data_IF_723266170155
#
_entry.id   IF_723266170155
#
_cell.length_a   1.000
_cell.length_b   1.000
_cell.length_c   1.000
_cell.angle_alpha   90.00
_cell.angle_beta   90.00
_cell.angle_gamma   90.00
#
_symmetry.space_group_name_H-M   'P 1'
#
loop_
_entity.id
_entity.type
_entity.pdbx_description
1 polymer ?
#
# COMPACT_ATOMS: atom_id res chain seq x y z
N UNK A 1 36.47 2.57 -28.38
CA UNK A 1 35.22 1.53 -28.20
C UNK A 1 33.81 1.84 -27.03
N UNK A 2 32.93 3.40 -27.19
CA UNK A 2 32.18 3.80 -26.31
C UNK A 2 31.00 3.00 -26.08
N UNK A 3 30.77 2.16 -25.27
CA UNK A 3 29.48 1.31 -25.16
C UNK A 3 28.48 2.28 -24.67
N UNK A 4 27.65 2.26 -25.96
CA UNK A 4 26.34 3.24 -25.68
C UNK A 4 25.66 2.90 -24.57
N UNK A 5 25.39 3.27 -23.48
CA UNK A 5 24.42 2.58 -22.66
C UNK A 5 22.96 3.02 -22.47
N UNK A 6 21.95 1.76 -23.22
CA UNK A 6 21.22 2.39 -23.77
C UNK A 6 20.51 2.27 -22.64
N UNK A 7 19.73 3.70 -22.07
CA UNK A 7 18.61 4.50 -21.32
C UNK A 7 17.51 3.30 -21.45
N UNK A 8 17.21 2.54 -20.69
CA UNK A 8 16.00 1.47 -21.07
C UNK A 8 14.77 2.26 -20.51
N UNK A 9 14.24 2.65 -21.37
CA UNK A 9 12.73 3.76 -20.53
C UNK A 9 12.02 3.39 -19.37
N UNK A 10 11.89 4.32 -18.16
CA UNK A 10 11.46 3.65 -17.47
C UNK A 10 10.46 2.97 -17.22
N UNK A 11 10.20 1.77 -17.05
CA UNK A 11 8.86 0.60 -16.80
C UNK A 11 7.53 1.78 -16.34
N UNK A 12 8.03 2.64 -15.22
CA UNK A 12 6.94 3.20 -14.45
C UNK A 12 6.86 4.86 -14.77
N UNK A 13 5.92 4.87 -14.61
CA UNK A 13 5.43 6.70 -14.15
C UNK A 13 5.61 7.00 -12.87
N UNK A 14 6.08 7.93 -12.25
CA UNK A 14 5.90 8.33 -11.21
C UNK A 14 5.66 9.79 -10.89
N UNK A 15 4.29 9.81 -9.84
CA UNK A 15 4.06 10.98 -9.93
C UNK A 15 4.14 11.58 -8.26
N UNK A 16 4.82 11.84 -8.01
CA UNK A 16 4.87 12.17 -6.60
C UNK A 16 3.47 13.31 -6.21
N UNK A 17 2.81 13.57 -5.19
CA UNK A 17 1.43 14.12 -4.87
C UNK A 17 1.89 15.88 -4.59
N UNK A 18 2.79 15.70 -3.92
CA UNK A 18 3.22 17.04 -3.56
C UNK A 18 4.86 17.43 -3.62
N UNK A 19 5.24 18.60 -3.42
CA UNK A 19 6.65 18.98 -3.81
C UNK A 19 7.55 18.50 -2.67
N UNK A 20 6.92 18.23 -1.36
CA UNK A 20 7.73 17.64 -0.88
C UNK A 20 7.64 15.84 -0.82
N UNK A 21 6.63 15.24 -1.30
CA UNK A 21 6.97 14.05 -2.13
C UNK A 21 7.92 14.15 -2.63
N UNK A 22 8.09 15.01 -3.53
CA UNK A 22 9.27 15.28 -4.99
C UNK A 22 10.66 15.21 -4.33
N UNK A 23 10.80 15.60 -3.11
CA UNK A 23 12.03 15.52 -2.25
C UNK A 23 12.33 14.47 -1.64
N UNK A 24 11.39 13.38 -1.00
CA UNK A 24 11.34 12.07 -0.33
C UNK A 24 11.63 11.08 -1.55
N UNK A 25 11.05 11.47 -2.71
CA UNK A 25 11.39 10.77 -3.84
C UNK A 25 12.76 11.03 -4.04
N UNK A 26 13.47 12.16 -4.23
CA UNK A 26 14.83 12.04 -4.54
C UNK A 26 15.88 11.98 -3.75
N UNK A 27 15.58 11.85 -2.29
CA UNK A 27 16.26 11.52 -1.54
C UNK A 27 16.62 9.99 -1.59
N UNK A 28 15.63 8.88 -2.19
CA UNK A 28 15.89 8.00 -2.48
C UNK A 28 16.12 6.81 -1.36
N UNK A 29 16.04 7.43 -0.22
CA UNK A 29 16.27 6.49 1.01
C UNK A 29 15.61 5.11 1.33
N UNK A 30 13.97 5.55 0.98
CA UNK A 30 13.31 4.10 1.24
C UNK A 30 11.99 4.04 0.39
N UNK A 31 11.23 3.30 -0.16
CA UNK A 31 10.09 3.02 -0.76
C UNK A 31 9.25 1.82 -0.19
N UNK A 32 8.11 2.35 0.34
CA UNK A 32 7.09 0.83 0.78
C UNK A 32 6.01 1.19 -0.59
N UNK A 33 5.80 -0.43 -0.71
CA UNK A 33 5.13 -0.50 -1.94
C UNK A 33 3.90 -1.31 -1.46
N UNK A 34 2.88 -0.92 -1.35
CA UNK A 34 1.21 -1.68 -0.94
C UNK A 34 0.74 -2.37 -2.05
N UNK A 35 0.80 -3.95 -1.30
CA UNK A 35 -0.43 -4.73 -2.47
C UNK A 35 -1.61 -5.72 -1.54
N UNK A 36 -2.64 -4.83 -2.55
CA UNK A 36 -3.86 -5.42 -2.24
C UNK A 36 -4.09 -6.63 -2.27
N UNK A 37 -4.46 -7.59 -1.91
CA UNK A 37 -4.85 -9.09 -2.45
C UNK A 37 -6.14 -8.99 -3.17
N UNK A 38 -6.07 -9.61 -3.96
CA UNK A 38 -7.73 -9.81 -4.99
C UNK A 38 -7.69 -8.43 -6.40
N UNK A 39 -6.38 -7.74 -5.87
CA UNK A 39 -6.30 -6.61 -6.77
C UNK A 39 -5.22 -7.21 -8.09
N UNK A 40 -6.10 -7.30 -9.35
CA UNK A 40 -5.47 -7.84 -10.19
C UNK A 40 -4.19 -7.19 -11.24
N UNK A 41 -3.99 -5.93 -10.49
CA UNK A 41 -3.18 -4.79 -11.03
C UNK A 41 -1.86 -5.63 -10.43
N UNK A 42 -2.13 -6.48 -9.40
CA UNK A 42 -0.60 -6.94 -8.62
C UNK A 42 -0.23 -8.64 -9.07
N UNK A 43 -0.11 -8.57 -10.59
CA UNK A 43 0.28 -9.99 -11.13
C UNK A 43 1.34 -10.28 -10.57
N UNK A 44 1.99 -11.33 -11.14
CA UNK A 44 3.96 -11.94 -10.83
C UNK A 44 4.48 -10.96 -11.57
N UNK A 45 4.18 -10.74 -13.00
CA UNK A 45 5.26 -9.90 -13.59
C UNK A 45 5.24 -8.60 -13.06
N UNK A 46 4.20 -8.01 -13.01
CA UNK A 46 4.16 -6.52 -12.45
C UNK A 46 4.65 -6.84 -10.87
N UNK A 47 4.55 -7.40 -9.92
CA UNK A 47 5.66 -7.25 -8.70
C UNK A 47 6.69 -7.82 -8.79
N UNK A 48 7.05 -8.12 -10.03
CA UNK A 48 9.10 -8.25 -10.21
C UNK A 48 9.56 -6.62 -11.06
N UNK A 49 8.87 -6.40 -11.62
CA UNK A 49 8.91 -5.18 -12.59
C UNK A 49 8.75 -3.96 -11.28
N UNK A 50 8.06 -3.86 -10.52
CA UNK A 50 7.99 -2.91 -9.13
C UNK A 50 8.81 -3.35 -8.49
N UNK A 51 9.51 -4.06 -8.21
CA UNK A 51 10.73 -4.50 -7.29
C UNK A 51 12.12 -4.10 -8.01
N UNK A 52 12.36 -4.48 -9.39
CA UNK A 52 13.52 -4.03 -9.91
C UNK A 52 13.66 -2.36 -10.19
N UNK A 53 12.03 -1.77 -10.24
CA UNK A 53 11.87 -0.12 -10.47
C UNK A 53 12.37 0.45 -8.89
N UNK A 54 12.20 -0.20 -7.49
CA UNK A 54 12.16 0.41 -6.83
C UNK A 54 13.67 -0.05 -6.48
N UNK A 55 14.62 -0.62 -6.95
CA UNK A 55 16.02 -1.49 -6.63
C UNK A 55 16.80 0.24 -7.57
N UNK A 56 16.63 0.13 -8.57
CA UNK A 56 16.83 1.13 -9.26
C UNK A 56 16.67 2.47 -8.46
N UNK A 57 15.84 3.13 -7.59
CA UNK A 57 15.78 4.57 -7.06
C UNK A 57 15.41 4.42 -5.93
N UNK A 58 15.77 3.36 -5.07
CA UNK A 58 15.91 3.38 -3.68
C UNK A 58 17.13 2.46 -3.07
N UNK A 59 17.46 3.34 -1.79
CA UNK A 59 18.44 2.20 -1.19
C UNK A 59 17.75 0.84 -0.32
N UNK A 60 16.54 0.85 -0.19
CA UNK A 60 15.35 -0.04 0.28
C UNK A 60 14.25 0.37 -0.12
N UNK A 61 13.71 -0.84 -0.14
CA UNK A 61 12.18 -1.29 -0.48
C UNK A 61 11.37 -2.29 0.08
N UNK A 62 10.33 -2.07 0.51
CA UNK A 62 9.42 -3.33 1.74
C UNK A 62 8.12 -3.29 0.67
N UNK A 63 7.78 -4.64 0.87
CA UNK A 63 6.83 -4.82 0.42
C UNK A 63 5.73 -4.78 1.34
N UNK A 64 4.60 -4.37 1.48
CA UNK A 64 4.08 -4.45 2.42
C UNK A 64 2.36 -5.26 1.94
N UNK A 65 2.40 -6.45 2.24
CA UNK A 65 0.60 -7.10 1.95
C UNK A 65 -0.80 -6.95 2.86
N UNK A 66 -1.61 -6.50 2.55
CA UNK A 66 -2.73 -6.48 3.48
C UNK A 66 -2.89 -7.82 3.81
N UNK A 67 -3.03 -8.60 5.32
CA UNK A 67 -3.40 -9.59 5.12
C UNK A 67 -4.50 -9.72 6.28
N UNK A 68 -4.41 -8.53 6.73
CA UNK A 68 -5.91 -8.15 7.92
C UNK A 68 -7.41 -7.95 7.36
N UNK A 69 -8.38 -8.70 7.82
CA UNK A 69 -9.91 -8.30 7.58
C UNK A 69 -10.35 -9.09 6.71
N UNK A 70 -9.46 -10.26 5.91
CA UNK A 70 -9.45 -10.91 4.24
C UNK A 70 -11.03 -11.95 4.70
N UNK A 71 -10.89 -12.45 6.02
CA UNK A 71 -11.77 -13.42 6.39
C UNK A 71 -13.19 -12.78 6.14
N UNK A 72 -13.15 -11.83 7.52
CA UNK A 72 -14.01 -11.29 7.65
C UNK A 72 -15.08 -10.07 6.43
N UNK A 73 -14.39 -9.72 5.48
CA UNK A 73 -15.28 -9.13 4.45
C UNK A 73 -15.51 -10.57 3.62
N UNK A 74 -14.97 -11.92 3.85
CA UNK A 74 -15.75 -12.83 2.68
C UNK A 74 -17.22 -13.00 3.38
N UNK A 75 -16.83 -13.17 5.23
CA UNK A 75 -18.65 -13.53 5.89
C UNK A 75 -19.50 -12.15 5.51
N UNK A 76 -18.79 -10.84 5.60
CA UNK A 76 -19.31 -9.81 5.39
C UNK A 76 -20.57 -9.68 3.85
N UNK A 77 -19.60 -10.59 2.88
CA UNK A 77 -20.16 -10.66 1.93
C UNK A 77 -21.16 -12.08 1.42
N UNK A 78 -21.67 -13.06 2.64
CA UNK A 78 -22.53 -13.49 2.86
C UNK A 78 -21.61 -15.02 2.72
N UNK A 79 -20.95 -15.40 2.99
CA UNK A 79 -20.08 -16.49 2.96
C UNK A 79 -20.01 -17.44 4.55
N UNK A 80 -20.44 -18.38 4.47
CA UNK A 80 -20.01 -19.31 5.89
C UNK A 80 -18.73 -19.19 6.76
N UNK A 81 -18.68 -18.80 7.95
CA UNK A 81 -17.25 -18.55 8.54
C UNK A 81 -16.63 -19.40 7.67
N UNK A 82 -16.37 -20.76 7.62
CA UNK A 82 -15.14 -22.03 7.53
C UNK A 82 -14.78 -21.23 5.59
N UNK A 83 -15.84 -21.24 5.53
CA UNK A 83 -15.86 -20.94 3.52
C UNK A 83 -14.69 -19.71 3.68
N UNK A 84 -15.08 -18.38 4.14
CA UNK A 84 -14.92 -17.37 3.99
C UNK A 84 -13.27 -17.62 4.77
N UNK A 85 -13.18 -18.03 5.63
CA UNK A 85 -12.02 -18.43 6.44
C UNK A 85 -10.82 -19.18 5.17
N UNK A 86 -11.46 -19.85 4.65
CA UNK A 86 -10.85 -21.14 3.52
C UNK A 86 -10.34 -19.87 2.31
N UNK A 87 -11.36 -19.29 1.91
CA UNK A 87 -10.95 -18.33 1.15
C UNK A 87 -9.94 -17.15 1.01
N UNK A 88 -10.19 -16.91 2.41
CA UNK A 88 -9.12 -15.96 2.28
C UNK A 88 -7.39 -16.28 2.84
N UNK A 89 -7.25 -17.74 3.34
CA UNK A 89 -6.05 -18.25 2.95
C UNK A 89 -5.74 -18.64 1.55
N UNK A 90 -6.44 -19.18 1.00
CA UNK A 90 -6.07 -19.14 -0.37
C UNK A 90 -5.88 -18.06 -0.95
N UNK A 91 -6.35 -16.95 -0.54
CA UNK A 91 -6.12 -15.55 -1.45
C UNK A 91 -4.86 -15.27 -1.08
N UNK A 92 -4.43 -15.54 0.59
CA UNK A 92 -3.30 -14.84 0.79
C UNK A 92 -2.14 -15.34 0.60
N UNK A 93 -2.21 -16.83 0.62
CA UNK A 93 -1.46 -17.69 -0.11
C UNK A 93 -0.86 -17.55 -1.39
N UNK A 94 -1.74 -16.80 -2.26
CA UNK A 94 -1.38 -16.39 -3.39
C UNK A 94 -0.82 -15.16 -3.78
N UNK A 95 -1.23 -14.51 -2.85
CA UNK A 95 -0.28 -13.10 -2.59
C UNK A 95 0.81 -12.98 -2.62
N UNK A 96 1.03 -13.93 -1.05
CA UNK A 96 2.74 -14.10 -0.44
C UNK A 96 3.51 -14.90 -1.45
N UNK A 97 3.23 -15.35 -1.91
CA UNK A 97 3.45 -16.59 -3.21
C UNK A 97 4.61 -15.25 -3.83
N UNK A 98 3.59 -14.60 -4.67
CA UNK A 98 3.76 -13.96 -5.64
C UNK A 98 4.78 -12.55 -5.66
N UNK A 99 4.76 -12.06 -4.19
CA UNK A 99 5.12 -10.97 -3.18
C UNK A 99 6.98 -11.80 -3.05
N UNK A 100 6.75 -12.98 -2.36
CA UNK A 100 8.32 -13.43 -2.19
C UNK A 100 8.96 -13.35 -3.32
N UNK A 101 8.42 -14.54 -4.51
CA UNK A 101 8.93 -14.39 -5.08
C UNK A 101 9.36 -13.41 -6.20
N UNK A 102 9.18 -12.26 -6.03
CA UNK A 102 9.01 -10.84 -6.81
C UNK A 102 10.33 -10.60 -6.00
N UNK A 103 10.30 -10.53 -4.73
CA UNK A 103 11.38 -9.91 -3.77
C UNK A 103 12.72 -10.78 -4.41
N UNK A 104 12.52 -12.30 -4.03
CA UNK A 104 13.50 -13.20 -3.83
C UNK A 104 14.42 -13.28 -5.35
N UNK A 105 13.87 -13.24 -6.83
CA UNK A 105 14.31 -12.54 -7.92
C UNK A 105 15.11 -11.49 -8.36
N UNK A 106 14.46 -10.55 -7.61
CA UNK A 106 15.24 -9.08 -7.89
C UNK A 106 16.44 -8.94 -6.66
N UNK A 107 16.40 -9.75 -5.31
CA UNK A 107 17.22 -9.26 -4.26
C UNK A 107 17.34 -10.26 -4.15
N UNK A 108 18.32 -11.65 -4.69
CA UNK A 108 18.60 -13.18 -4.30
C UNK A 108 19.71 -12.92 -2.76
N UNK A 109 20.12 -11.60 -2.18
CA UNK A 109 20.89 -11.75 -1.16
C UNK A 109 20.04 -11.18 -0.08
N UNK A 110 18.81 -10.68 -0.16
CA UNK A 110 17.91 -10.41 0.55
C UNK A 110 18.50 -8.92 1.36
N UNK A 111 19.13 -8.08 0.45
CA UNK A 111 19.55 -7.32 1.24
C UNK A 111 18.90 -5.55 1.54
N UNK A 112 18.09 -5.36 0.22
CA UNK A 112 17.75 -4.36 0.09
C UNK A 112 16.15 -4.42 -0.06
N UNK A 113 15.49 -5.67 -0.33
CA UNK A 113 14.62 -5.88 -0.49
C UNK A 113 13.68 -6.76 0.69
N UNK A 114 12.72 -6.12 1.07
CA UNK A 114 12.01 -7.00 1.99
C UNK A 114 10.48 -7.01 1.87
N UNK A 115 9.70 -7.93 2.12
CA UNK A 115 8.25 -7.60 2.71
C UNK A 115 7.36 -9.00 3.81
N UNK A 116 6.52 -7.90 4.09
CA UNK A 116 5.74 -8.09 5.33
C UNK A 116 4.49 -8.44 5.26
N UNK A 117 3.51 -9.39 5.67
CA UNK A 117 2.12 -9.11 6.02
C UNK A 117 2.13 -7.82 6.59
N UNK A 118 0.60 -7.28 6.90
CA UNK A 118 0.61 -6.09 7.75
C UNK A 118 0.05 -6.80 9.15
N UNK A 119 0.05 -7.61 9.16
CA UNK A 119 -0.63 -8.06 10.27
C UNK A 119 1.06 -8.26 11.50
N UNK A 120 1.83 -8.53 11.12
CA UNK A 120 3.12 -7.78 11.45
C UNK A 120 3.46 -7.29 12.62
N UNK A 121 2.83 -5.57 11.56
CA UNK A 121 3.20 -4.30 12.35
C UNK A 121 2.34 -4.34 13.54
N UNK A 122 1.55 -5.37 13.63
CA UNK A 122 0.38 -5.25 15.39
C UNK A 122 1.29 -4.94 16.30
N UNK A 123 2.60 -5.74 16.48
CA UNK A 123 3.30 -5.80 17.83
C UNK A 123 4.19 -5.09 17.54
N UNK A 124 4.23 -3.96 16.81
CA UNK A 124 5.73 -2.63 16.70
C UNK A 124 5.00 -1.60 17.31
N UNK A 125 5.55 -0.90 18.55
CA UNK A 125 5.10 0.05 19.26
C UNK A 125 4.62 1.49 18.07
N UNK A 126 5.11 2.09 17.31
CA UNK A 126 5.07 3.04 16.71
C UNK A 126 3.46 2.66 15.94
N UNK A 127 3.54 1.66 15.09
CA UNK A 127 2.36 1.30 14.78
C UNK A 127 1.12 0.85 15.47
N UNK A 128 1.32 0.63 16.91
CA UNK A 128 0.36 0.12 17.66
C UNK A 128 -0.29 2.01 17.92
N UNK A 129 0.87 2.45 18.36
CA UNK A 129 0.29 3.86 18.83
C UNK A 129 -0.31 5.04 18.17
N UNK A 130 0.46 5.10 16.09
CA UNK A 130 -0.58 6.11 15.70
C UNK A 130 -1.39 4.95 15.26
N UNK A 131 -2.40 3.61 15.32
CA UNK A 131 -3.74 3.12 15.15
C UNK A 131 -4.48 3.55 16.11
N UNK A 132 -3.84 3.55 17.51
CA UNK A 132 -4.44 3.78 18.80
C UNK A 132 -5.23 5.50 18.45
N UNK A 133 -4.18 6.17 18.04
CA UNK A 133 -4.41 7.80 17.83
C UNK A 133 -5.64 7.84 16.86
N UNK A 134 -5.67 7.00 15.53
CA UNK A 134 -6.25 6.91 14.34
C UNK A 134 -7.83 6.58 15.28
N UNK A 135 -7.95 5.43 15.93
CA UNK A 135 -9.34 4.88 16.05
C UNK A 135 -9.82 6.13 17.16
N UNK A 136 -9.03 6.91 17.63
CA UNK A 136 -9.44 8.35 18.17
C UNK A 136 -10.30 9.06 17.70
N UNK A 137 -9.35 9.48 16.42
CA UNK A 137 -9.98 10.53 15.70
C UNK A 137 -10.83 10.04 14.59
N UNK A 138 -11.22 8.79 14.35
CA UNK A 138 -12.31 8.74 13.77
C UNK A 138 -13.45 8.75 14.81
N UNK A 139 -13.38 9.19 15.62
CA UNK A 139 -14.36 9.45 16.50
C UNK A 139 -14.49 11.20 16.89
N UNK A 140 -13.77 11.61 16.80
CA UNK A 140 -13.55 12.98 16.89
C UNK A 140 -12.88 14.00 15.94
N UNK A 141 -12.79 14.08 15.11
CA UNK A 141 -12.49 14.64 13.81
C UNK A 141 -13.68 13.88 12.98
N UNK A 142 -14.49 14.58 12.49
CA UNK A 142 -15.81 14.32 11.15
C UNK A 142 -15.11 14.22 9.82
N UNK A 143 -13.58 14.95 9.50
CA UNK A 143 -13.46 15.17 8.18
C UNK A 143 -12.54 14.30 8.00
N UNK A 144 -11.79 13.32 8.63
CA UNK A 144 -11.10 11.96 8.87
C UNK A 144 -12.18 11.07 8.74
N UNK A 145 -13.04 11.38 9.30
CA UNK A 145 -14.14 9.84 9.20
C UNK A 145 -14.83 10.17 8.10
N UNK A 146 -14.94 10.77 7.06
CA UNK A 146 -15.61 10.93 5.85
C UNK A 146 -14.92 10.66 4.86
N UNK A 147 -13.56 10.67 5.22
CA UNK A 147 -12.38 10.23 3.92
C UNK A 147 -12.58 8.77 4.36
N UNK A 148 -12.27 8.12 5.59
CA UNK A 148 -12.41 6.78 5.84
C UNK A 148 -13.66 6.08 5.05
N UNK A 149 -14.99 6.68 5.12
CA UNK A 149 -16.57 6.32 4.49
C UNK A 149 -16.43 6.49 3.17
N UNK A 150 -15.62 7.75 2.39
CA UNK A 150 -15.53 7.63 0.65
C UNK A 150 -14.43 6.61 0.50
N UNK A 151 -13.49 6.05 1.52
CA UNK A 151 -12.42 5.05 0.96
C UNK A 151 -13.13 3.56 0.51
N UNK A 152 -14.10 3.37 1.98
CA UNK A 152 -14.82 2.65 2.05
C UNK A 152 -15.99 1.91 1.13
N UNK A 153 -16.83 3.47 0.85
CA UNK A 153 -17.61 3.02 -0.46
C UNK A 153 -17.08 3.27 -2.05
N UNK A 154 -16.22 3.73 -2.24
CA UNK A 154 -15.33 3.39 -3.27
C UNK A 154 -14.96 2.07 -3.65
N UNK A 155 -14.32 1.39 -2.23
CA UNK A 155 -14.12 0.01 -2.33
C UNK A 155 -15.39 -0.73 -2.95
N UNK A 156 -16.32 -0.79 -2.04
CA UNK A 156 -17.45 -1.68 -1.85
C UNK A 156 -18.40 -1.32 -3.53
N UNK A 157 -18.83 -0.01 -3.80
CA UNK A 157 -19.31 0.41 -4.82
C UNK A 157 -18.70 -0.53 -6.17
N UNK A 158 -17.15 -0.56 -6.62
CA UNK A 158 -16.67 -1.40 -7.21
C UNK A 158 -16.68 -3.02 -7.29
N UNK A 159 -17.55 -3.46 -6.43
CA UNK A 159 -18.01 -5.01 -6.46
C UNK A 159 -19.36 -4.84 -6.65
N UNK A 160 -19.91 -3.82 -7.30
CA UNK A 160 -21.03 -4.05 -8.12
C UNK A 160 -22.67 -4.15 -7.19
N UNK A 161 -22.79 -4.46 -6.11
CA UNK A 161 -24.10 -4.46 -5.42
C UNK A 161 -23.83 -3.36 -4.07
N UNK A 162 -24.90 -3.25 -3.09
CA UNK A 162 -25.63 -2.44 -2.66
C UNK A 162 -24.88 -2.50 -0.86
N UNK A 163 -23.84 -2.16 -0.35
CA UNK A 163 -22.90 -2.56 0.82
C UNK A 163 -24.19 -2.64 1.96
N UNK A 164 -24.06 -4.04 2.44
CA UNK A 164 -24.33 -4.14 4.05
C UNK A 164 -23.64 -3.06 4.55
N UNK A 165 -24.06 -2.59 6.06
CA UNK A 165 -23.63 -2.42 7.49
C UNK A 165 -22.66 -3.03 7.62
N UNK A 166 -22.41 -4.65 7.88
CA UNK A 166 -21.63 -5.10 8.05
C UNK A 166 -20.27 -5.04 7.09
N UNK A 167 -20.66 -4.52 5.80
CA UNK A 167 -19.26 -5.28 4.76
C UNK A 167 -18.56 -3.36 5.40
N UNK A 168 -19.26 -2.43 5.36
CA UNK A 168 -18.90 -0.93 5.70
C UNK A 168 -18.19 -0.81 7.26
N UNK A 169 -18.64 -1.93 7.88
CA UNK A 169 -17.21 -1.78 9.22
C UNK A 169 -16.41 -2.41 9.55
N UNK A 170 -16.38 -3.56 8.67
CA UNK A 170 -15.03 -4.59 8.33
C UNK A 170 -14.19 -3.74 7.10
N UNK A 171 -15.22 -3.02 6.59
CA UNK A 171 -14.16 -1.97 6.11
C UNK A 171 -13.52 -0.85 6.13
N UNK A 172 -14.06 -0.17 7.22
CA UNK A 172 -13.52 0.60 7.68
C UNK A 172 -12.26 0.09 8.91
N UNK A 173 -12.48 -0.90 9.80
CA UNK A 173 -11.60 -1.50 10.64
C UNK A 173 -10.35 -1.71 9.29
N UNK A 174 -10.51 -1.96 8.20
CA UNK A 174 -9.25 -2.08 7.02
C UNK A 174 -8.78 -1.46 6.68
N UNK A 175 -9.42 0.23 6.76
CA UNK A 175 -8.84 1.41 6.43
C UNK A 175 -8.33 1.87 7.55
N UNK A 176 -8.37 1.65 8.79
CA UNK A 176 -8.02 2.42 10.18
C UNK A 176 -6.54 1.35 10.26
N UNK A 177 -6.62 0.36 9.72
CA UNK A 177 -5.26 -0.95 9.65
C UNK A 177 -4.24 -0.85 8.73
N UNK A 178 -4.57 0.09 7.34
CA UNK A 178 -3.52 0.63 6.95
C UNK A 178 -3.18 1.94 6.88
N UNK A 179 -3.51 2.81 7.41
CA UNK A 179 -3.18 4.18 8.01
C UNK A 179 -2.45 4.37 8.49
N UNK A 180 -1.65 4.00 9.41
CA UNK A 180 -0.28 4.31 10.19
C UNK A 180 0.76 4.20 9.07
N UNK A 181 0.36 3.33 8.06
CA UNK A 181 1.96 3.27 6.83
C UNK A 181 1.71 4.54 5.89
N UNK A 182 0.47 4.80 6.02
CA UNK A 182 0.49 6.16 5.25
C UNK A 182 0.90 7.44 5.67
N UNK A 183 0.85 7.79 7.09
CA UNK A 183 1.01 8.27 8.39
C UNK A 183 2.60 8.23 8.76
N UNK A 184 3.36 7.75 8.94
CA UNK A 184 4.58 7.52 9.07
C UNK A 184 5.40 5.95 9.54
N UNK A 185 5.63 6.13 8.40
CA UNK A 185 6.13 4.31 7.73
C UNK A 185 7.98 4.35 8.40
N UNK A 186 8.60 5.82 8.19
CA UNK A 186 9.67 5.63 9.15
C UNK A 186 9.88 5.73 10.42
N UNK A 187 9.13 5.60 11.29
CA UNK A 187 8.40 5.45 12.69
C UNK A 187 8.33 3.89 12.78
N UNK A 188 7.79 3.18 11.77
CA UNK A 188 7.64 1.94 12.15
C UNK A 188 8.56 1.39 11.60
N UNK A 189 9.13 1.57 10.62
CA UNK A 189 10.27 0.65 9.79
C UNK A 189 11.19 0.87 10.21
N UNK A 190 11.77 1.93 11.08
CA UNK A 190 13.02 2.17 11.04
C UNK A 190 13.77 2.76 10.21
N UNK A 191 13.23 3.73 9.35
CA UNK A 191 14.07 4.28 8.11
C UNK A 191 13.88 5.45 8.55
N UNK A 192 14.76 6.92 7.64
CA UNK A 192 15.40 8.04 7.25
C UNK A 192 14.14 8.78 6.96
N UNK A 193 13.70 8.65 5.29
CA UNK A 193 12.37 8.92 5.67
C UNK A 193 12.03 7.59 4.42
N UNK A 194 10.53 7.87 4.37
CA UNK A 194 9.96 6.54 2.79
C UNK A 194 8.84 7.49 2.08
N UNK A 195 8.77 7.19 0.69
CA UNK A 195 8.15 6.70 0.18
C UNK A 195 6.86 5.56 -0.40
N UNK A 196 5.84 6.20 0.10
CA UNK A 196 4.60 5.31 0.21
C UNK A 196 4.28 5.33 -1.55
N UNK A 197 4.28 4.00 -2.03
CA UNK A 197 4.11 3.62 -3.44
C UNK A 197 3.02 2.69 -3.76
N UNK A 198 1.70 3.61 -4.48
CA UNK A 198 0.49 2.81 -5.07
C UNK A 198 0.00 3.65 -6.56
N UNK A 199 -0.57 1.89 -7.03
CA UNK A 199 -1.10 2.75 -8.22
C UNK A 199 -2.30 3.57 -8.83
N UNK A 200 -2.67 4.39 -7.53
CA UNK A 200 -4.06 5.04 -8.07
C UNK A 200 -3.72 6.00 -6.48
N UNK A 201 -3.85 7.03 -6.51
CA UNK A 201 -4.80 8.20 -5.89
C UNK A 201 -5.17 7.59 -4.85
N UNK A 202 -5.06 7.52 -3.72
CA UNK A 202 -6.22 7.37 -2.57
C UNK A 202 -6.50 8.75 -1.73
N UNK A 203 -7.96 8.62 -1.42
CA UNK A 203 -8.54 9.73 -0.66
C UNK A 203 -7.68 10.19 0.70
N UNK A 204 -6.93 9.02 0.81
CA UNK A 204 -6.38 9.06 2.41
C UNK A 204 -5.05 9.90 2.07
N UNK A 205 -4.26 9.64 0.98
CA UNK A 205 -3.45 10.74 0.96
C UNK A 205 -3.54 12.03 0.31
N UNK A 206 -5.06 12.69 0.06
CA UNK A 206 -5.49 13.53 0.28
C UNK A 206 -5.94 14.09 1.01
N UNK A 207 -6.13 13.52 2.22
CA UNK A 207 -6.39 14.17 3.90
C UNK A 207 -4.92 14.61 4.46
N UNK A 208 -4.15 13.05 3.92
CA UNK A 208 -3.04 13.28 4.83
C UNK A 208 -1.87 14.48 4.25
N UNK A 209 -1.62 15.23 2.72
CA UNK A 209 -0.37 15.56 2.51
C UNK A 209 -1.43 17.23 1.94
N UNK A 210 -2.55 17.06 1.98
CA UNK A 210 -3.58 18.58 1.53
C UNK A 210 -3.66 19.11 2.46
N UNK A 211 -3.19 18.53 3.69
CA UNK A 211 -4.28 20.18 4.62
C UNK A 211 -2.65 20.51 5.53
N UNK A 212 -2.84 21.65 6.12
CA UNK A 212 -2.38 23.16 6.89
C UNK A 212 -2.31 22.51 8.12
N UNK A 213 -3.45 21.60 8.69
CA UNK A 213 -3.69 21.48 10.29
C UNK A 213 -4.60 19.81 10.36
N UNK A 214 -4.20 19.74 11.44
CA UNK A 214 -5.23 18.46 11.23
C UNK A 214 -4.09 17.12 11.78
N UNK A 215 -4.38 16.05 11.14
CA UNK A 215 -4.23 14.66 11.04
C UNK A 215 -3.28 14.84 9.61
N UNK A 216 -2.32 14.34 9.47
CA UNK A 216 -1.28 14.75 8.44
C UNK A 216 0.20 13.57 8.39
N UNK A 217 0.28 13.53 7.40
CA UNK A 217 2.15 12.37 7.33
C UNK A 217 2.89 12.83 7.97
N UNK A 218 3.60 12.32 9.34
CA UNK A 218 5.21 12.90 9.42
C UNK A 218 5.78 13.79 8.05
N UNK A 219 6.50 14.34 8.57
CA UNK A 219 7.69 15.31 7.36
C UNK A 219 8.78 14.50 7.10
N UNK A 220 8.65 13.25 7.16
CA UNK A 220 9.43 11.97 6.58
C UNK A 220 9.10 10.91 5.87
N UNK A 221 7.88 11.48 5.91
CA UNK A 221 6.67 10.35 4.89
C UNK A 221 6.23 11.35 3.76
N UNK A 222 6.52 10.04 2.48
CA UNK A 222 5.93 10.98 1.36
C UNK A 222 4.93 9.43 0.40
N UNK A 223 4.31 10.27 -0.70
CA UNK A 223 3.14 9.32 -1.33
C UNK A 223 3.70 9.45 -2.59
N UNK A 224 3.31 8.89 -3.43
CA UNK A 224 3.67 8.92 -4.92
C UNK A 224 2.59 7.99 -5.79
N UNK A 225 2.37 7.63 -6.96
CA UNK A 225 1.56 7.27 -8.35
C UNK A 225 2.44 6.61 -8.93
N UNK A 226 2.07 5.87 -8.84
CA UNK A 226 3.60 4.71 -9.23
C UNK A 226 2.71 3.77 -10.64
N UNK A 227 2.72 4.42 -11.68
CA UNK A 227 1.89 3.48 -13.29
C UNK A 227 2.65 3.01 -14.27
N UNK A 228 2.00 2.07 -14.73
CA UNK A 228 3.26 1.72 -16.07
C UNK A 228 3.02 2.76 -17.07
N UNK A 229 4.30 2.40 -17.58
CA UNK A 229 4.42 3.83 -18.64
C UNK A 229 3.60 2.96 -20.10
N UNK A 230 3.06 3.45 -20.85
CA UNK A 230 1.82 3.44 -22.15
C UNK A 230 2.42 2.36 -22.83
N UNK A 231 3.84 1.94 -22.96
CA UNK A 231 4.64 0.78 -23.87
C UNK A 231 3.94 -0.65 -23.18
N UNK A 232 3.38 -0.78 -22.34
CA UNK A 232 3.25 -1.86 -22.00
C UNK A 232 1.51 -2.79 -22.35
N UNK A 233 1.00 -1.89 -22.59
CA UNK A 233 -0.48 -2.00 -22.79
C UNK A 233 -1.17 -2.36 -24.30
N UNK A 234 -0.25 -2.85 -25.31
CA UNK A 234 0.49 -3.34 -26.54
C UNK A 234 -0.15 -5.02 -26.59
N UNK A 235 -0.02 -5.47 -25.94
CA UNK A 235 0.05 -7.26 -25.76
C UNK A 235 -1.19 -8.00 -25.12
N UNK A 236 -2.14 -8.17 -25.98
CA UNK A 236 -3.47 -8.57 -25.31
C UNK A 236 -3.30 -10.14 -26.03
#
# INVERSE_FOLDING_TARGET
MTTASVLMADVFEVQPYTSHCEVILSEGAHAVIGVSPGNSYFSARRLHDLARWGLDHFDRVDFVYTDLYVAEMYEASGYPPDEARRKAVKNLRGVRAKVRDAVSAADPDGVRLDWHPMSEFRTNPAYQEIHRQLKERLVSDGAFRSVCETLVNRFLAARGETPTERQRDVCLEYVCAEAPLFLDTPAILKVPSSLNCYHQLLPMAELLYSRGAGLRASRNQGHAIVTPTALEGAAV
#
